data_IF_720366251721
#
_entry.id   IF_720366251721
#
_cell.length_a   1.000
_cell.length_b   1.000
_cell.length_c   1.000
_cell.angle_alpha   90.00
_cell.angle_beta   90.00
_cell.angle_gamma   90.00
#
_symmetry.space_group_name_H-M   'P 1'
#
loop_
_entity.id
_entity.type
_entity.pdbx_description
1 polymer ?
#
# COMPACT_ATOMS: atom_id res chain seq x y z
N UNK A 1 -13.82 12.99 -12.56
CA UNK A 1 -13.69 12.05 -13.29
C UNK A 1 -12.40 12.48 -14.14
N UNK A 2 -11.06 11.71 -14.61
CA UNK A 2 -10.46 11.98 -15.33
C UNK A 2 -10.58 12.18 -16.72
N UNK A 3 -11.19 13.52 -17.38
CA UNK A 3 -11.44 13.86 -18.83
C UNK A 3 -10.07 13.32 -19.71
N UNK A 4 -9.14 13.68 -19.22
CA UNK A 4 -7.75 13.29 -19.97
C UNK A 4 -7.47 11.65 -20.24
N UNK A 5 -8.43 10.68 -19.22
CA UNK A 5 -8.11 9.33 -19.19
C UNK A 5 -9.16 8.77 -20.07
N UNK A 6 -10.51 9.52 -19.71
CA UNK A 6 -11.76 8.61 -19.87
C UNK A 6 -12.44 9.71 -20.75
N UNK A 7 -12.23 10.50 -22.48
CA UNK A 7 -12.58 11.77 -22.76
C UNK A 7 -14.13 11.59 -22.82
N UNK A 8 -14.58 10.50 -23.65
CA UNK A 8 -15.74 10.00 -23.32
C UNK A 8 -16.77 9.51 -22.51
N UNK A 9 -16.37 10.29 -21.10
CA UNK A 9 -17.09 9.34 -19.80
C UNK A 9 -17.19 8.12 -20.00
N UNK A 10 -16.99 7.43 -20.70
CA UNK A 10 -17.18 6.11 -20.64
C UNK A 10 -15.86 5.43 -20.09
N UNK A 11 -16.54 3.97 -19.53
CA UNK A 11 -15.59 2.98 -19.05
C UNK A 11 -14.56 3.64 -17.97
N UNK A 12 -15.15 4.75 -17.09
CA UNK A 12 -14.46 5.15 -16.30
C UNK A 12 -14.88 4.11 -14.62
N UNK A 13 -13.52 4.72 -13.54
CA UNK A 13 -14.26 3.67 -12.09
C UNK A 13 -15.55 3.83 -12.14
N UNK A 14 -15.77 2.35 -11.32
CA UNK A 14 -17.41 2.18 -10.99
C UNK A 14 -18.53 2.70 -11.92
N UNK A 15 -18.15 2.42 -13.26
CA UNK A 15 -18.82 2.49 -14.77
C UNK A 15 -20.21 1.35 -14.19
N UNK A 16 -20.84 1.97 -14.28
CA UNK A 16 -22.44 1.06 -13.71
C UNK A 16 -23.27 0.35 -15.60
N UNK A 17 -22.55 1.13 -16.05
CA UNK A 17 -23.44 0.54 -17.53
C UNK A 17 -22.33 -0.51 -18.36
N UNK A 18 -21.70 -0.92 -17.50
CA UNK A 18 -20.66 -2.26 -17.85
C UNK A 18 -21.07 -3.48 -17.72
N UNK A 19 -21.57 -3.83 -18.84
CA UNK A 19 -22.03 -5.20 -18.53
C UNK A 19 -22.05 -6.28 -17.53
N UNK A 20 -20.19 -6.70 -17.55
CA UNK A 20 -19.77 -7.46 -16.69
C UNK A 20 -19.09 -6.56 -15.20
N UNK A 21 -20.11 -7.23 -14.31
CA UNK A 21 -19.45 -6.56 -12.60
C UNK A 21 -17.94 -7.27 -12.44
N UNK A 22 -17.75 -5.91 -12.58
CA UNK A 22 -15.46 -5.38 -11.94
C UNK A 22 -15.27 -5.00 -10.87
N UNK A 23 -14.82 -5.52 -9.96
CA UNK A 23 -14.00 -5.52 -8.69
C UNK A 23 -13.30 -4.06 -9.03
N UNK A 24 -13.09 -2.73 -8.19
CA UNK A 24 -12.39 -1.67 -8.57
C UNK A 24 -10.81 -1.95 -9.19
N UNK A 25 -10.25 -3.02 -7.86
CA UNK A 25 -8.86 -3.43 -7.96
C UNK A 25 -8.63 -4.32 -9.25
N UNK A 26 -9.40 -5.15 -9.83
CA UNK A 26 -9.11 -5.67 -11.02
C UNK A 26 -9.26 -4.36 -11.75
N UNK A 27 -9.99 -3.97 -12.32
CA UNK A 27 -10.10 -2.98 -13.10
C UNK A 27 -8.80 -1.72 -13.08
N UNK A 28 -8.94 -1.25 -11.48
CA UNK A 28 -7.03 -0.18 -11.98
C UNK A 28 -6.44 -1.52 -12.31
N UNK A 29 -5.89 -2.64 -11.70
CA UNK A 29 -5.08 -3.61 -12.35
C UNK A 29 -5.48 -3.52 -14.20
N UNK A 30 -6.27 -3.61 -14.69
CA UNK A 30 -6.69 -3.67 -16.46
C UNK A 30 -5.81 -2.53 -16.55
N UNK A 31 -6.58 -1.24 -16.53
CA UNK A 31 -6.21 0.22 -16.55
C UNK A 31 -4.50 0.02 -16.98
N UNK A 32 -4.31 -0.19 -15.83
CA UNK A 32 -2.39 -0.39 -15.32
C UNK A 32 -1.64 -1.26 -16.49
N UNK A 33 -2.28 -2.11 -17.39
CA UNK A 33 -1.96 -3.55 -17.95
C UNK A 33 -2.67 -2.85 -19.29
N UNK A 34 -3.00 -1.64 -19.68
CA UNK A 34 -3.21 -1.45 -20.76
C UNK A 34 -1.66 -1.44 -21.96
N UNK A 35 -1.86 -1.36 -23.00
CA UNK A 35 -0.59 -1.04 -24.16
C UNK A 35 -0.28 0.45 -24.00
N UNK A 36 -1.51 1.38 -23.89
CA UNK A 36 -1.35 2.37 -23.52
C UNK A 36 -0.87 3.16 -22.06
N UNK A 37 0.30 3.59 -22.03
CA UNK A 37 0.28 3.94 -20.45
C UNK A 37 0.33 5.13 -20.22
N UNK A 38 -1.08 6.08 -20.49
CA UNK A 38 -1.23 6.95 -19.99
C UNK A 38 -1.83 7.30 -18.20
N UNK A 39 -2.15 5.79 -18.40
CA UNK A 39 -3.00 5.52 -16.71
C UNK A 39 -1.96 5.54 -15.88
N UNK A 40 -0.95 4.33 -16.03
CA UNK A 40 0.71 4.56 -15.52
C UNK A 40 1.54 6.08 -15.50
N UNK A 41 1.46 6.98 -16.30
CA UNK A 41 1.97 8.15 -16.15
C UNK A 41 1.18 9.35 -15.61
N UNK A 42 -0.03 9.09 -15.29
CA UNK A 42 -1.14 10.03 -15.30
C UNK A 42 -0.51 10.75 -14.06
N UNK A 43 -0.01 11.88 -13.67
CA UNK A 43 0.14 12.47 -12.46
C UNK A 43 -0.58 12.38 -11.05
N UNK A 44 -1.81 12.05 -11.16
CA UNK A 44 -2.47 11.56 -9.77
C UNK A 44 -3.31 10.36 -9.95
N UNK A 45 -3.67 9.67 -10.95
CA UNK A 45 -4.48 8.60 -11.37
C UNK A 45 -3.86 7.34 -10.33
N UNK A 46 -2.95 7.26 -10.11
CA UNK A 46 -2.12 6.02 -9.30
C UNK A 46 -2.96 6.62 -7.80
N UNK A 47 -2.22 7.86 -7.53
CA UNK A 47 -2.95 8.13 -6.02
C UNK A 47 -3.94 8.08 -6.03
N UNK A 48 -4.78 8.51 -6.54
CA UNK A 48 -6.80 8.90 -6.25
C UNK A 48 -7.03 7.05 -6.59
N UNK A 49 -6.56 6.32 -7.10
CA UNK A 49 -6.93 4.88 -7.48
C UNK A 49 -6.48 3.79 -5.72
N UNK A 50 -5.16 4.41 -5.64
CA UNK A 50 -4.68 3.58 -4.12
C UNK A 50 -5.29 4.54 -3.04
N UNK A 51 -5.71 5.53 -2.81
CA UNK A 51 -6.42 6.22 -1.75
C UNK A 51 -7.96 5.86 -1.85
N UNK A 52 -8.87 5.35 -2.77
CA UNK A 52 -10.03 4.61 -2.63
C UNK A 52 -10.11 3.38 -2.44
N UNK A 53 -8.97 2.82 -2.37
CA UNK A 53 -9.01 1.28 -2.14
C UNK A 53 -8.65 1.31 -1.10
N UNK A 54 -7.90 2.25 -0.61
CA UNK A 54 -7.18 2.22 1.41
C UNK A 54 -8.59 2.50 1.91
N UNK A 55 -8.92 3.65 1.35
CA UNK A 55 -10.38 3.86 2.61
C UNK A 55 -11.53 2.91 2.22
N UNK A 56 -11.49 2.34 0.94
CA UNK A 56 -12.66 1.06 1.24
C UNK A 56 -12.43 -0.32 2.02
N UNK A 57 -10.61 -0.73 1.95
CA UNK A 57 -10.33 -1.37 2.62
C UNK A 57 -10.61 -0.85 4.26
N UNK A 58 -10.33 0.08 4.46
CA UNK A 58 -10.60 0.59 6.39
C UNK A 58 -11.90 0.58 6.47
N UNK A 59 -13.03 1.20 5.97
CA UNK A 59 -14.22 1.07 5.91
C UNK A 59 -15.13 -0.10 6.19
N UNK A 60 -14.77 -1.11 5.45
CA UNK A 60 -15.12 -2.48 5.03
C UNK A 60 -14.94 -2.92 6.63
N UNK A 61 -13.37 -2.88 6.93
CA UNK A 61 -12.62 -3.48 7.99
C UNK A 61 -13.59 -2.95 9.38
N UNK A 62 -13.60 -1.35 9.49
CA UNK A 62 -14.59 -0.63 10.21
C UNK A 62 -15.88 -1.51 10.35
N UNK A 63 -16.68 -1.46 9.80
CA UNK A 63 -18.05 -1.84 9.35
C UNK A 63 -18.09 -3.25 9.87
N UNK A 64 -17.20 -4.34 9.70
CA UNK A 64 -17.26 -5.62 9.94
C UNK A 64 -16.41 -5.91 11.42
N UNK A 65 -16.06 -4.85 11.97
CA UNK A 65 -15.90 -5.15 13.63
C UNK A 65 -16.56 -4.17 14.48
N UNK A 66 -16.89 -3.11 13.80
CA UNK A 66 -17.97 -2.06 14.92
C UNK A 66 -19.03 -2.53 14.48
N UNK A 67 -20.05 -3.65 15.35
CA UNK A 67 -21.59 -3.62 15.02
C UNK A 67 -22.46 -2.30 15.56
N UNK A 68 -23.13 -1.98 14.30
CA UNK A 68 -23.98 -0.71 14.54
C UNK A 68 -24.12 -0.23 16.17
N UNK A 69 -24.33 -1.26 17.40
CA UNK A 69 -24.51 -1.64 18.99
C UNK A 69 -23.09 -0.40 19.85
N UNK A 70 -22.42 -1.21 19.40
CA UNK A 70 -20.73 -0.72 19.63
C UNK A 70 -20.35 0.55 19.50
N UNK A 71 -20.95 0.94 18.09
CA UNK A 71 -20.58 1.83 17.20
C UNK A 71 -20.92 3.64 18.50
N UNK A 72 -22.31 3.47 18.49
CA UNK A 72 -22.37 4.78 19.41
C UNK A 72 -21.39 4.88 20.76
N UNK A 73 -21.18 3.84 21.50
CA UNK A 73 -20.46 4.03 22.40
C UNK A 73 -18.90 4.70 22.02
N UNK A 74 -18.85 3.94 20.85
CA UNK A 74 -16.80 4.13 20.48
C UNK A 74 -16.80 5.61 20.16
N UNK A 75 -18.00 6.13 19.89
CA UNK A 75 -17.95 7.16 19.41
C UNK A 75 -18.13 8.50 20.26
N UNK A 76 -18.91 8.21 21.38
CA UNK A 76 -19.01 8.87 22.41
C UNK A 76 -17.40 8.98 22.95
N UNK A 77 -17.22 8.08 23.39
CA UNK A 77 -15.94 7.78 24.14
C UNK A 77 -14.62 8.55 23.20
N UNK A 78 -14.51 8.08 22.20
CA UNK A 78 -13.41 9.02 21.10
C UNK A 78 -13.78 10.48 21.25
N UNK A 79 -14.94 11.17 21.31
CA UNK A 79 -15.51 12.46 21.09
C UNK A 79 -14.81 12.68 22.88
N UNK A 80 -14.94 11.73 24.01
CA UNK A 80 -15.00 12.47 25.31
C UNK A 80 -12.88 12.22 25.76
N UNK A 81 -12.41 11.77 24.76
CA UNK A 81 -10.80 11.53 24.75
C UNK A 81 -10.12 13.35 24.82
N UNK A 82 -9.58 13.95 25.52
CA UNK A 82 -8.80 14.90 25.49
C UNK A 82 -8.13 15.23 24.62
N UNK A 83 -7.87 16.34 23.83
CA UNK A 83 -6.71 16.66 23.40
C UNK A 83 -4.92 16.53 24.26
N UNK A 84 -5.29 17.06 25.30
CA UNK A 84 -3.98 17.18 26.34
C UNK A 84 -3.58 15.56 26.54
N UNK A 85 -4.50 14.80 27.15
CA UNK A 85 -4.13 13.36 26.76
C UNK A 85 -3.37 12.96 25.77
N UNK A 86 -4.17 13.04 24.51
CA UNK A 86 -3.38 12.63 23.45
C UNK A 86 -2.30 13.24 22.97
N UNK A 87 -2.05 14.15 23.62
CA UNK A 87 -0.03 14.99 23.53
C UNK A 87 0.26 14.36 24.39
N UNK A 88 0.13 14.06 25.96
CA UNK A 88 0.84 13.13 27.01
C UNK A 88 1.33 11.60 26.45
N UNK A 89 0.19 11.09 25.57
CA UNK A 89 0.75 9.52 25.58
C UNK A 89 1.99 9.88 24.34
N UNK A 90 1.58 10.69 23.57
CA UNK A 90 2.50 11.03 22.43
C UNK A 90 3.86 11.35 22.65
N UNK A 91 3.87 12.31 23.71
CA UNK A 91 5.74 12.56 24.06
C UNK A 91 5.77 11.31 25.33
N UNK A 92 5.05 10.75 25.75
CA UNK A 92 5.80 9.41 26.26
C UNK A 92 6.25 8.21 25.27
N UNK A 93 5.42 8.42 24.26
CA UNK A 93 5.92 7.25 23.15
C UNK A 93 7.27 7.93 22.55
N UNK A 94 6.91 9.09 21.85
CA UNK A 94 8.67 9.88 21.83
C UNK A 94 9.63 9.55 22.02
N UNK A 95 9.40 9.77 23.76
CA UNK A 95 10.80 9.17 24.76
C UNK A 95 10.68 8.11 24.66
N UNK A 96 10.18 6.79 24.27
CA UNK A 96 10.67 5.27 24.43
C UNK A 96 10.06 5.29 26.18
N UNK A 97 9.57 5.88 26.90
CA UNK A 97 8.67 5.88 28.14
C UNK A 97 7.72 4.68 28.18
N UNK A 98 8.26 3.36 28.77
CA UNK A 98 6.77 2.10 29.44
C UNK A 98 5.42 3.10 29.66
N UNK A 99 4.76 3.05 28.49
CA UNK A 99 3.33 3.03 28.82
C UNK A 99 2.42 2.27 29.73
N UNK A 100 3.62 2.78 30.92
CA UNK A 100 3.18 1.55 32.85
C UNK A 100 2.68 2.98 33.58
N UNK A 101 1.59 3.00 34.54
CA UNK A 101 1.50 4.02 35.61
C UNK A 101 0.35 5.21 34.84
N UNK A 102 -0.29 4.93 33.42
CA UNK A 102 -1.18 5.63 32.88
C UNK A 102 -2.58 6.64 33.52
N UNK A 103 -2.48 7.85 34.14
CA UNK A 103 -3.60 8.08 34.20
C UNK A 103 -4.68 7.53 33.55
N UNK A 104 -6.19 7.81 34.48
CA UNK A 104 -7.41 7.31 33.47
C UNK A 104 -7.29 7.83 32.23
N UNK A 105 -7.48 9.13 31.93
CA UNK A 105 -7.42 9.75 30.53
C UNK A 105 -6.61 8.90 29.17
N UNK A 106 -5.03 9.01 29.75
CA UNK A 106 -3.98 8.54 29.07
C UNK A 106 -4.63 6.65 28.62
N UNK A 107 -5.25 5.89 29.47
CA UNK A 107 -5.97 4.96 29.26
C UNK A 107 -6.43 4.67 28.40
N UNK A 108 -7.74 6.14 28.65
CA UNK A 108 -8.82 5.48 27.11
C UNK A 108 -7.79 6.19 25.86
N UNK A 109 -6.79 6.96 25.73
CA UNK A 109 -5.95 7.21 24.89
C UNK A 109 -5.63 5.78 24.10
N UNK A 110 -5.33 4.91 25.26
CA UNK A 110 -4.36 3.83 24.75
C UNK A 110 -5.37 2.67 24.44
N UNK A 111 -6.48 2.40 25.01
CA UNK A 111 -7.69 1.50 24.28
C UNK A 111 -7.82 2.46 23.32
N UNK A 112 -8.34 3.60 22.66
CA UNK A 112 -8.62 3.67 21.44
C UNK A 112 -7.48 3.36 20.53
N UNK A 113 -6.02 3.76 21.13
CA UNK A 113 -5.25 3.46 19.75
C UNK A 113 -5.63 1.99 19.28
N UNK A 114 -5.81 0.79 20.78
CA UNK A 114 -5.74 -0.55 20.65
C UNK A 114 -6.75 -0.77 19.16
N UNK A 115 -7.70 -0.19 19.70
CA UNK A 115 -9.46 -0.52 18.47
C UNK A 115 -8.64 -0.31 17.49
N UNK A 116 -8.27 1.20 17.42
CA UNK A 116 -8.02 1.49 15.82
C UNK A 116 -6.72 0.76 15.27
N UNK A 117 -6.10 0.31 15.84
CA UNK A 117 -4.94 -0.78 15.09
C UNK A 117 -5.64 -2.24 14.89
N UNK A 118 -6.65 -2.89 15.54
CA UNK A 118 -7.38 -3.78 15.20
C UNK A 118 -8.24 -3.47 13.93
N UNK A 119 -8.80 -2.36 13.78
CA UNK A 119 -9.53 -2.24 12.35
C UNK A 119 -8.24 -2.00 11.58
N UNK A 120 -7.13 -1.42 11.50
CA UNK A 120 -6.31 -1.37 10.73
C UNK A 120 -5.14 -2.48 10.22
N UNK A 121 -5.18 -3.31 11.22
CA UNK A 121 -4.77 -4.83 11.02
C UNK A 121 -4.58 -5.28 9.42
N UNK A 122 -5.99 -5.43 8.87
CA UNK A 122 -6.20 -5.98 7.29
C UNK A 122 -5.91 -4.88 6.47
N UNK A 123 -5.46 -3.71 6.47
CA UNK A 123 -5.71 -2.71 5.81
C UNK A 123 -3.76 -2.53 5.25
N UNK A 124 -3.35 -3.05 3.98
CA UNK A 124 -2.24 -3.41 4.15
C UNK A 124 -1.03 -1.78 3.97
N UNK A 125 0.26 -1.92 4.49
CA UNK A 125 0.79 -1.14 4.85
C UNK A 125 0.96 -0.12 5.51
N UNK A 126 -0.47 -0.65 7.00
CA UNK A 126 -0.58 -0.32 8.24
C UNK A 126 0.37 -0.53 8.88
N UNK A 127 1.19 -0.07 10.43
CA UNK A 127 2.12 -1.11 11.56
C UNK A 127 1.01 -1.99 12.08
N UNK A 128 0.21 -1.82 12.01
CA UNK A 128 -1.05 -2.76 12.27
C UNK A 128 -0.41 -4.63 11.56
N UNK A 129 -0.85 -4.03 10.37
CA UNK A 129 -0.69 -5.17 9.26
C UNK A 129 0.89 -5.31 9.06
N UNK A 130 2.07 -4.92 9.21
CA UNK A 130 3.37 -5.12 9.87
C UNK A 130 3.59 -5.76 11.00
N UNK A 131 2.87 -5.58 11.80
CA UNK A 131 2.64 -6.69 13.31
C UNK A 131 2.08 -7.52 12.67
N UNK A 132 1.26 -8.08 12.42
CA UNK A 132 0.37 -9.59 11.96
C UNK A 132 1.42 -9.97 10.70
N UNK A 133 2.26 -9.63 10.29
CA UNK A 133 3.12 -10.57 9.14
C UNK A 133 4.69 -10.67 10.26
N UNK A 134 4.58 -9.87 11.26
CA UNK A 134 5.83 -10.28 12.43
C UNK A 134 5.81 -11.62 12.87
N UNK A 135 3.94 -11.31 13.21
CA UNK A 135 3.72 -12.61 14.14
C UNK A 135 3.40 -13.88 13.16
N UNK A 136 3.25 -13.79 12.71
CA UNK A 136 3.25 -14.79 11.46
C UNK A 136 4.42 -15.36 11.05
N UNK A 137 5.53 -14.30 11.03
CA UNK A 137 6.70 -15.28 11.17
C UNK A 137 7.63 -15.45 12.09
N UNK A 138 7.37 -14.82 13.41
CA UNK A 138 7.58 -16.16 14.68
C UNK A 138 6.47 -17.31 14.69
N UNK A 139 5.59 -17.02 14.34
CA UNK A 139 4.79 -18.74 14.32
C UNK A 139 5.42 -19.71 13.37
N UNK A 140 5.98 -19.20 12.28
CA UNK A 140 6.60 -19.91 11.52
C UNK A 140 7.81 -20.62 12.49
N UNK A 141 8.45 -19.56 12.83
CA UNK A 141 9.89 -20.03 13.64
C UNK A 141 9.86 -21.11 14.83
N UNK A 142 8.15 -21.36 15.23
CA UNK A 142 8.26 -22.12 16.39
C UNK A 142 7.60 -23.20 16.08
N UNK A 143 7.03 -23.28 14.68
CA UNK A 143 6.89 -24.21 13.99
C UNK A 143 7.36 -25.41 12.88
N UNK A 144 8.56 -24.15 12.54
CA UNK A 144 9.65 -25.08 11.52
C UNK A 144 10.91 -25.19 11.54
N UNK A 145 11.05 -24.18 12.89
CA UNK A 145 12.22 -23.91 13.57
C UNK A 145 12.84 -22.40 12.73
N UNK A 146 13.63 -22.06 13.38
CA UNK A 146 14.62 -20.70 12.71
C UNK A 146 15.47 -20.81 11.71
N UNK A 147 14.93 -20.39 10.63
CA UNK A 147 15.82 -20.28 9.72
C UNK A 147 17.16 -19.60 9.97
N UNK A 148 18.11 -20.45 9.04
CA UNK A 148 20.06 -20.14 9.21
C UNK A 148 20.11 -19.09 8.64
N UNK A 149 19.10 -18.79 7.39
CA UNK A 149 19.55 -17.54 6.84
C UNK A 149 18.57 -16.54 6.44
N UNK A 150 18.63 -15.60 6.50
CA UNK A 150 17.14 -14.25 6.43
C UNK A 150 17.84 -13.90 5.29
N UNK A 151 17.88 -13.88 3.89
CA UNK A 151 18.02 -13.19 2.50
C UNK A 151 16.86 -12.22 1.94
N UNK A 152 17.17 -11.15 1.83
CA UNK A 152 16.62 -9.76 1.24
C UNK A 152 16.59 -9.78 0.01
N UNK A 153 15.48 -9.96 -0.94
CA UNK A 153 16.07 -9.70 -2.41
C UNK A 153 15.44 -8.43 -2.81
N UNK A 154 17.00 -7.11 -3.54
CA UNK A 154 16.28 -6.10 -3.56
C UNK A 154 16.63 -5.98 -4.97
N UNK A 155 15.91 -6.50 -6.04
CA UNK A 155 16.19 -6.57 -7.59
C UNK A 155 16.77 -4.99 -7.98
N UNK A 156 18.14 -4.59 -8.36
CA UNK A 156 18.21 -3.33 -8.64
C UNK A 156 17.94 -2.57 -9.75
N UNK A 157 16.31 -1.92 -9.68
CA UNK A 157 15.74 -0.90 -10.87
C UNK A 157 16.45 -0.30 -11.60
N UNK A 158 17.44 0.68 -10.87
CA UNK A 158 18.31 1.80 -11.58
C UNK A 158 19.09 1.58 -12.40
N UNK A 159 19.88 -0.07 -12.75
CA UNK A 159 20.94 -0.28 -13.47
C UNK A 159 20.29 -1.26 -14.37
N UNK A 160 19.25 -2.08 -14.35
CA UNK A 160 18.48 -3.00 -15.41
C UNK A 160 17.73 -2.39 -16.16
N UNK A 161 18.19 -2.73 -17.76
CA UNK A 161 17.79 -2.99 -18.37
C UNK A 161 16.20 -2.85 -18.96
N UNK A 162 16.15 -4.28 -17.81
CA UNK A 162 14.48 -4.57 -18.10
C UNK A 162 13.18 -3.55 -17.80
N UNK A 163 13.91 -2.83 -16.74
CA UNK A 163 12.82 -1.97 -16.16
C UNK A 163 12.70 -0.99 -17.49
N UNK A 164 13.52 0.01 -18.25
CA UNK A 164 13.57 0.48 -19.50
C UNK A 164 12.54 -0.72 -20.84
N UNK A 165 12.69 -2.05 -21.01
CA UNK A 165 12.11 -2.50 -21.68
C UNK A 165 10.52 -3.03 -20.86
N UNK A 166 10.40 -3.16 -19.87
CA UNK A 166 8.81 -2.94 -19.28
C UNK A 166 8.38 -1.67 -19.73
N UNK A 167 8.96 -0.92 -19.24
CA UNK A 167 9.35 0.75 -19.76
C UNK A 167 8.34 0.96 -21.12
N UNK A 168 8.51 -0.02 -22.15
CA UNK A 168 8.02 -0.48 -23.69
C UNK A 168 8.90 1.07 -24.28
N UNK A 169 10.51 1.17 -23.86
CA UNK A 169 11.08 1.31 -25.06
C UNK A 169 11.49 0.21 -25.91
N UNK A 170 12.04 0.42 -27.20
CA UNK A 170 12.03 -0.73 -28.04
C UNK A 170 13.79 -1.30 -27.87
N UNK A 171 14.14 -2.11 -26.95
CA UNK A 171 15.34 -2.51 -26.61
C UNK A 171 15.13 -4.09 -26.97
N UNK A 172 16.11 -4.49 -27.37
CA UNK A 172 16.94 -6.00 -27.31
C UNK A 172 17.51 -6.15 -26.09
N UNK A 173 17.04 -6.82 -24.94
CA UNK A 173 17.76 -6.94 -23.69
C UNK A 173 18.31 -8.24 -23.82
N UNK A 174 18.52 -9.00 -24.78
CA UNK A 174 19.73 -9.82 -25.14
C UNK A 174 20.58 -9.82 -26.07
N UNK A 175 20.54 -8.39 -26.51
CA UNK A 175 21.71 -8.21 -27.42
C UNK A 175 21.75 -6.48 -27.58
N UNK A 176 22.01 -6.20 -26.16
CA UNK A 176 21.88 -4.46 -25.74
C UNK A 176 23.02 -3.86 -26.37
N UNK A 177 22.91 -2.39 -26.95
CA UNK A 177 23.75 -1.57 -27.16
C UNK A 177 24.56 -1.02 -26.34
N UNK A 178 26.16 -0.70 -26.62
CA UNK A 178 26.73 0.29 -25.67
C UNK A 178 24.93 1.37 -25.05
N UNK A 179 24.98 1.84 -25.86
CA UNK A 179 24.05 3.25 -25.54
C UNK A 179 22.88 2.89 -24.88
N UNK A 180 22.21 1.68 -24.65
CA UNK A 180 21.05 1.42 -24.56
C UNK A 180 21.20 0.92 -22.89
N UNK A 181 22.62 0.68 -22.10
CA UNK A 181 22.94 0.85 -21.46
C UNK A 181 22.53 2.08 -20.17
N UNK A 182 21.84 1.67 -18.95
CA UNK A 182 21.02 2.43 -18.34
C UNK A 182 21.88 3.45 -17.74
N UNK A 183 21.77 4.75 -18.13
CA UNK A 183 22.38 5.96 -17.29
C UNK A 183 21.54 5.89 -16.49
N UNK A 184 21.79 5.75 -14.96
CA UNK A 184 20.83 5.48 -13.58
C UNK A 184 20.10 7.31 -13.47
N UNK A 185 20.32 8.54 -13.90
CA UNK A 185 19.74 9.66 -13.85
C UNK A 185 18.66 9.24 -14.86
N UNK A 186 18.68 9.02 -15.77
CA UNK A 186 17.58 9.13 -17.08
C UNK A 186 16.54 7.75 -16.64
N UNK A 187 17.12 6.44 -15.67
CA UNK A 187 16.23 5.54 -15.37
C UNK A 187 15.88 6.36 -14.28
N UNK A 188 16.13 6.94 -13.08
CA UNK A 188 15.33 7.23 -11.82
C UNK A 188 14.19 8.38 -11.83
N UNK A 189 14.12 8.96 -13.49
CA UNK A 189 13.47 9.80 -13.97
C UNK A 189 12.41 9.11 -14.50
N UNK A 190 12.60 8.00 -15.44
CA UNK A 190 11.67 6.90 -16.08
C UNK A 190 10.76 6.44 -14.61
N UNK A 191 11.65 5.50 -13.55
CA UNK A 191 10.89 4.91 -12.82
C UNK A 191 10.12 6.24 -12.18
N UNK A 192 10.33 7.12 -11.79
CA UNK A 192 9.45 8.33 -11.08
C UNK A 192 8.03 8.83 -12.06
N UNK A 193 8.40 8.81 -13.19
CA UNK A 193 7.61 8.77 -14.32
C UNK A 193 6.34 7.71 -14.42
N UNK A 194 6.99 6.05 -14.42
CA UNK A 194 6.09 4.94 -14.61
C UNK A 194 6.46 4.12 -13.13
N UNK A 195 6.06 4.47 -12.53
CA UNK A 195 6.29 3.36 -10.91
C UNK A 195 5.76 2.26 -10.85
N UNK A 196 4.77 2.11 -12.33
CA UNK A 196 4.02 0.66 -12.68
C UNK A 196 5.36 -0.28 -13.19
N UNK A 197 5.98 0.42 -13.83
CA UNK A 197 6.96 -0.25 -14.91
C UNK A 197 8.45 -0.99 -13.56
N UNK A 198 8.78 -0.27 -12.62
CA UNK A 198 9.31 -0.41 -11.54
C UNK A 198 8.40 -1.98 -10.87
N UNK A 199 7.35 -1.24 -10.46
CA UNK A 199 6.59 -3.06 -9.42
C UNK A 199 6.20 -3.99 -10.70
N UNK A 200 6.06 -3.79 -12.24
CA UNK A 200 6.74 -5.22 -12.87
C UNK A 200 7.76 -5.26 -12.58
N UNK A 201 8.85 -5.00 -12.71
CA UNK A 201 10.43 -5.40 -12.95
C UNK A 201 9.74 -6.10 -11.82
N UNK A 202 10.12 -5.35 -10.40
CA UNK A 202 10.22 -6.23 -9.07
C UNK A 202 9.54 -7.32 -9.21
N UNK A 203 8.16 -7.48 -9.35
CA UNK A 203 7.37 -8.93 -9.48
C UNK A 203 7.81 -9.50 -10.44
N UNK A 204 8.73 -9.36 -11.58
CA UNK A 204 8.56 -10.37 -12.54
C UNK A 204 9.75 -11.19 -12.22
N UNK A 205 11.03 -10.05 -10.99
CA UNK A 205 12.07 -11.14 -10.67
C UNK A 205 11.83 -12.27 -9.70
N UNK A 206 10.84 -11.39 -8.34
CA UNK A 206 10.83 -12.34 -7.33
C UNK A 206 9.86 -13.83 -7.68
N UNK A 207 9.25 -13.17 -8.67
CA UNK A 207 8.27 -14.44 -9.19
C UNK A 207 9.19 -15.57 -9.84
N UNK A 208 10.42 -14.74 -10.50
CA UNK A 208 11.54 -16.09 -11.25
C UNK A 208 12.20 -16.60 -10.06
N UNK A 209 12.42 -15.79 -8.67
CA UNK A 209 12.88 -16.79 -7.76
C UNK A 209 12.73 -17.48 -7.17
N UNK A 210 11.28 -17.13 -6.78
CA UNK A 210 10.15 -18.15 -5.84
C UNK A 210 9.72 -19.20 -6.58
#
# INVERSE_FOLDING_TARGET
MYPTLFPYGLGGLEDRARASKLSLKRHVKHLLSLSDRRFQEHHSFLFTAFNILQRRSVLLHSSLKINRKRFRGFTEELGSVSEDAVARVCAKIAANSPLKGLDPEEKKVVKLMDEVQLVSRNVPGTSAARLAMRNELRALMMTHGVPHFYITLNPADLYNPVVKFLSGADIDVDRLLPEEVPDPWKQSVLVARNPVAAAKFFNTYIRAFI
#
